data_IF_620507259108
#
_entry.id   IF_620507259108
#
_cell.length_a   1.000
_cell.length_b   1.000
_cell.length_c   1.000
_cell.angle_alpha   90.00
_cell.angle_beta   90.00
_cell.angle_gamma   90.00
#
_symmetry.space_group_name_H-M   'P 1'
#
loop_
_entity.id
_entity.type
_entity.pdbx_description
1 polymer ?
#
# COMPACT_ATOMS: atom_id res chain seq x y z
N UNK A 1 -4.09 -0.45 -32.80
CA UNK A 1 -3.49 -0.98 -31.86
C UNK A 1 -2.35 -0.10 -30.95
N UNK A 2 -1.66 0.36 -30.86
CA UNK A 2 -0.49 1.48 -29.93
C UNK A 2 -2.10 2.15 -29.61
N UNK A 3 -2.69 2.82 -30.01
CA UNK A 3 -3.98 3.98 -29.75
C UNK A 3 -5.10 3.37 -29.03
N UNK A 4 -5.20 2.37 -29.12
CA UNK A 4 -6.47 1.60 -28.72
C UNK A 4 -6.95 1.72 -27.59
N UNK A 5 -6.17 1.55 -26.74
CA UNK A 5 -6.65 1.61 -24.94
C UNK A 5 -7.06 3.56 -24.52
N UNK A 6 -6.37 3.93 -25.19
CA UNK A 6 -6.56 5.27 -25.08
C UNK A 6 -7.75 5.66 -26.05
N UNK A 7 -8.06 5.18 -26.90
CA UNK A 7 -9.62 5.59 -28.13
C UNK A 7 -10.20 4.77 -26.56
N UNK A 8 -10.07 3.60 -26.24
CA UNK A 8 -11.15 3.14 -25.57
C UNK A 8 -11.51 3.67 -24.77
N UNK A 9 -10.67 3.90 -23.49
CA UNK A 9 -11.08 5.29 -22.45
C UNK A 9 -11.96 6.31 -22.34
N UNK A 10 -11.02 7.12 -24.41
CA UNK A 10 -12.10 8.27 -24.61
C UNK A 10 -13.88 8.28 -24.30
N UNK A 11 -13.65 6.84 -25.06
CA UNK A 11 -15.51 6.38 -25.11
C UNK A 11 -16.16 5.76 -23.93
N UNK A 12 -15.40 5.09 -23.12
CA UNK A 12 -16.13 4.38 -22.46
C UNK A 12 -15.52 4.97 -20.70
N UNK A 13 -14.60 5.64 -20.22
CA UNK A 13 -13.72 5.71 -18.87
C UNK A 13 -13.49 4.55 -18.78
N UNK A 14 -13.00 3.67 -19.59
CA UNK A 14 -12.50 2.26 -18.82
C UNK A 14 -11.56 1.80 -20.07
N UNK A 15 -10.50 0.83 -19.47
CA UNK A 15 -9.78 0.27 -20.33
C UNK A 15 -9.42 -1.21 -19.58
N UNK A 16 -9.26 -2.32 -20.50
CA UNK A 16 -9.35 -3.68 -19.63
C UNK A 16 -7.67 -3.85 -19.82
N UNK A 17 -7.12 -3.49 -18.74
CA UNK A 17 -5.43 -3.60 -18.93
C UNK A 17 -5.71 -4.12 -16.85
N UNK A 18 -6.21 -3.61 -15.64
CA UNK A 18 -5.92 -3.45 -14.95
C UNK A 18 -6.83 -5.06 -14.06
N UNK A 19 -6.72 -6.32 -15.04
CA UNK A 19 -6.80 -7.80 -14.20
C UNK A 19 -6.11 -8.11 -13.45
N UNK A 20 -6.27 -9.05 -12.82
CA UNK A 20 -5.40 -9.24 -11.48
C UNK A 20 -4.61 -10.26 -12.61
N UNK A 21 -4.81 -10.70 -13.50
CA UNK A 21 -3.77 -11.45 -14.25
C UNK A 21 -2.84 -10.64 -14.97
N UNK A 22 -1.61 -10.18 -14.74
CA UNK A 22 -0.43 -9.33 -15.46
C UNK A 22 -0.05 -10.37 -16.34
N UNK A 23 0.61 -9.51 -17.36
CA UNK A 23 1.61 -10.13 -18.10
C UNK A 23 2.18 -9.25 -18.74
N UNK A 24 2.99 -9.34 -19.67
CA UNK A 24 4.44 -8.33 -20.20
C UNK A 24 3.99 -7.16 -21.25
N UNK A 25 2.70 -8.20 -21.98
CA UNK A 25 1.74 -7.15 -22.89
C UNK A 25 0.96 -5.99 -22.14
N UNK A 26 0.21 -6.55 -21.32
CA UNK A 26 -0.47 -5.24 -20.48
C UNK A 26 0.66 -4.49 -19.57
N UNK A 27 1.53 -4.46 -19.26
CA UNK A 27 2.40 -3.75 -18.72
C UNK A 27 3.52 -2.63 -19.86
N UNK A 28 3.60 -2.94 -21.02
CA UNK A 28 3.71 -2.54 -22.44
C UNK A 28 2.60 -1.44 -22.85
N UNK A 29 1.13 -2.15 -22.63
CA UNK A 29 -0.36 -1.64 -23.07
C UNK A 29 -0.09 -0.07 -22.13
N UNK A 30 0.25 -0.30 -20.64
CA UNK A 30 0.37 0.22 -19.95
C UNK A 30 1.01 1.78 -19.86
N UNK A 31 2.59 1.11 -20.32
CA UNK A 31 3.39 2.36 -20.82
C UNK A 31 3.12 3.16 -21.38
N UNK A 32 2.75 2.95 -22.79
CA UNK A 32 2.19 3.40 -23.60
C UNK A 32 0.79 4.69 -23.17
N UNK A 33 -0.08 3.85 -22.38
CA UNK A 33 -1.26 4.70 -22.35
C UNK A 33 -0.98 5.66 -21.40
N UNK A 34 -0.28 5.61 -20.33
CA UNK A 34 0.75 6.71 -19.49
C UNK A 34 1.23 7.79 -19.98
N UNK A 35 2.37 7.47 -21.12
CA UNK A 35 2.71 8.19 -22.08
C UNK A 35 1.68 9.38 -23.18
N UNK A 36 0.68 8.23 -23.64
CA UNK A 36 -0.46 9.01 -24.16
C UNK A 36 -1.20 9.90 -23.65
N UNK A 37 -1.37 9.47 -22.28
CA UNK A 37 -2.07 10.71 -20.99
C UNK A 37 -1.42 11.79 -20.98
N UNK A 38 -0.13 12.14 -20.92
CA UNK A 38 0.48 13.09 -20.66
C UNK A 38 0.82 13.95 -22.24
N UNK A 39 0.96 13.13 -23.27
CA UNK A 39 1.11 13.70 -24.80
C UNK A 39 0.28 14.41 -24.94
N UNK A 40 -1.17 13.91 -24.69
CA UNK A 40 -2.37 14.73 -25.03
C UNK A 40 -3.06 15.56 -24.02
N UNK A 41 -2.41 15.68 -22.66
CA UNK A 41 -2.52 16.21 -22.08
C UNK A 41 -4.36 16.04 -21.29
N UNK A 42 -4.35 14.57 -21.21
CA UNK A 42 -5.34 14.12 -20.73
C UNK A 42 -5.86 13.93 -19.26
N UNK A 43 -5.89 15.19 -18.30
CA UNK A 43 -5.64 15.05 -16.78
C UNK A 43 -6.71 13.74 -16.04
N UNK A 44 -8.03 13.60 -16.32
CA UNK A 44 -8.71 12.70 -16.00
C UNK A 44 -8.13 11.47 -16.54
N UNK A 45 -7.60 11.44 -17.70
CA UNK A 45 -6.67 10.19 -17.27
C UNK A 45 -5.77 9.72 -16.55
N UNK A 46 -4.90 10.75 -16.21
CA UNK A 46 -3.62 10.57 -15.47
C UNK A 46 -3.83 10.64 -14.23
N UNK A 47 -5.13 10.90 -13.92
CA UNK A 47 -5.48 11.06 -12.70
C UNK A 47 -5.92 9.19 -12.39
N UNK A 48 -7.41 8.85 -12.97
CA UNK A 48 -7.61 7.25 -13.17
C UNK A 48 -6.50 6.71 -13.21
N UNK A 49 -5.34 6.54 -14.42
CA UNK A 49 -4.21 5.83 -14.13
C UNK A 49 -3.30 5.77 -13.21
N UNK A 50 -3.18 6.50 -12.24
CA UNK A 50 -2.19 6.88 -10.94
C UNK A 50 -2.75 6.44 -9.92
N UNK A 51 -4.45 6.22 -9.92
CA UNK A 51 -5.61 5.83 -8.86
C UNK A 51 -5.44 3.93 -9.29
N UNK A 52 -5.43 3.46 -10.40
CA UNK A 52 -5.31 2.63 -10.66
C UNK A 52 -4.30 1.50 -10.82
N UNK A 53 -2.85 1.87 -11.16
CA UNK A 53 -1.85 1.82 -11.27
C UNK A 53 -1.30 0.76 -9.74
N UNK A 54 -1.65 2.48 -8.67
CA UNK A 54 -1.61 2.23 -6.92
C UNK A 54 -2.44 0.80 -6.48
N UNK A 55 -3.40 1.33 -7.24
CA UNK A 55 -4.70 -0.37 -6.33
C UNK A 55 -4.00 -1.74 -7.00
N UNK A 56 -3.39 -1.72 -8.01
CA UNK A 56 -3.00 -2.99 -8.79
C UNK A 56 -1.15 -3.40 -8.38
N UNK A 57 -0.97 -2.23 -7.94
CA UNK A 57 0.73 -2.18 -8.21
C UNK A 57 1.37 -3.58 -7.13
N UNK A 58 1.17 -4.01 -5.96
CA UNK A 58 1.63 -5.11 -5.65
C UNK A 58 1.40 -6.43 -6.37
N UNK A 59 -0.10 -6.84 -7.28
CA UNK A 59 0.09 -7.90 -8.16
C UNK A 59 0.80 -7.62 -9.56
N UNK A 60 1.63 -6.23 -9.49
CA UNK A 60 2.29 -6.15 -10.93
C UNK A 60 3.58 -7.20 -10.66
N UNK A 61 4.08 -7.32 -11.63
CA UNK A 61 5.38 -8.27 -11.68
C UNK A 61 6.48 -7.53 -11.29
N UNK A 62 7.73 -8.00 -10.58
CA UNK A 62 8.30 -7.01 -10.54
C UNK A 62 8.95 -6.12 -11.37
N UNK A 63 9.34 -7.08 -12.64
CA UNK A 63 10.13 -6.88 -13.48
C UNK A 63 9.58 -5.88 -14.19
N UNK A 64 8.48 -4.78 -14.04
CA UNK A 64 7.88 -3.89 -14.86
C UNK A 64 8.10 -2.45 -13.82
N UNK A 65 7.91 -2.63 -12.56
CA UNK A 65 7.62 -1.81 -11.85
C UNK A 65 9.07 -0.45 -11.45
N UNK A 66 10.06 -1.43 -11.92
CA UNK A 66 11.02 -0.26 -12.23
C UNK A 66 11.59 0.36 -13.58
N UNK A 67 10.61 0.29 -14.32
CA UNK A 67 10.18 0.86 -15.59
C UNK A 67 9.42 2.07 -15.49
N UNK A 68 8.75 1.47 -14.70
CA UNK A 68 7.18 2.28 -14.33
C UNK A 68 7.77 3.78 -13.44
N UNK A 69 8.74 2.86 -12.36
CA UNK A 69 9.20 3.94 -11.42
C UNK A 69 10.22 5.45 -12.76
N UNK A 70 10.81 4.69 -13.56
CA UNK A 70 11.71 4.83 -14.54
C UNK A 70 11.15 5.97 -15.02
N UNK A 71 9.70 5.59 -16.07
CA UNK A 71 8.52 6.05 -16.87
C UNK A 71 8.51 7.52 -16.24
N UNK A 72 7.99 7.48 -14.93
CA UNK A 72 7.01 8.28 -14.13
C UNK A 72 7.81 9.40 -13.82
N UNK A 73 9.40 9.27 -13.35
CA UNK A 73 10.27 9.98 -13.54
C UNK A 73 10.31 10.84 -14.62
N UNK A 74 10.40 10.52 -15.78
CA UNK A 74 10.90 11.19 -16.84
C UNK A 74 9.89 11.77 -17.49
N UNK A 75 8.43 11.86 -17.03
CA UNK A 75 7.21 11.96 -17.66
C UNK A 75 6.65 13.07 -16.06
N UNK A 76 7.60 13.17 -15.31
CA UNK A 76 7.15 13.95 -14.14
C UNK A 76 5.74 13.74 -12.89
N UNK A 77 5.43 12.88 -13.22
CA UNK A 77 4.13 12.02 -12.31
C UNK A 77 4.64 11.60 -11.18
N UNK A 78 4.82 12.72 -9.99
CA UNK A 78 5.46 12.44 -8.65
C UNK A 78 4.62 11.25 -7.89
N UNK A 79 3.15 11.38 -7.96
CA UNK A 79 2.84 10.42 -6.91
C UNK A 79 3.06 9.03 -7.77
N UNK A 80 3.09 8.86 -8.81
CA UNK A 80 3.24 7.54 -9.99
C UNK A 80 4.77 6.86 -9.49
N UNK A 81 5.55 7.94 -9.76
CA UNK A 81 7.19 7.90 -9.39
C UNK A 81 7.55 6.70 -7.91
N UNK A 82 6.78 8.07 -7.06
CA UNK A 82 7.12 7.76 -5.67
C UNK A 82 6.30 6.16 -5.38
N UNK A 83 5.44 6.20 -5.71
CA UNK A 83 4.77 4.63 -5.20
C UNK A 83 5.28 3.39 -5.88
N UNK A 84 5.89 3.30 -7.41
CA UNK A 84 7.35 2.55 -7.84
C UNK A 84 8.27 2.16 -6.97
N UNK A 85 8.55 3.61 -6.72
CA UNK A 85 9.72 3.36 -6.22
C UNK A 85 9.88 2.69 -5.06
N UNK A 86 8.65 3.06 -3.82
CA UNK A 86 8.17 2.28 -2.61
C UNK A 86 8.20 0.56 -2.95
N UNK A 87 7.74 0.35 -3.88
CA UNK A 87 7.23 -0.83 -4.33
C UNK A 87 8.89 -1.39 -5.03
N UNK A 88 9.73 -0.87 -5.27
CA UNK A 88 11.11 -1.38 -5.63
C UNK A 88 11.71 -1.54 -4.21
N UNK A 89 11.48 -0.83 -3.17
CA UNK A 89 12.13 -0.84 -2.12
C UNK A 89 11.59 -1.81 -1.12
N UNK A 90 10.09 -1.93 -1.57
CA UNK A 90 9.37 -3.08 -0.09
C UNK A 90 10.07 -4.07 -0.96
N UNK A 91 10.10 -4.75 -2.12
CA UNK A 91 10.04 -6.15 -3.01
C UNK A 91 11.84 -5.75 -3.65
N UNK A 92 12.67 -5.44 -3.28
CA UNK A 92 14.01 -5.32 -3.96
C UNK A 92 14.69 -6.40 -4.08
N UNK A 93 14.28 -7.55 -3.74
CA UNK A 93 15.01 -9.11 -3.49
C UNK A 93 14.12 -9.85 -4.71
N UNK A 94 13.03 -9.37 -5.04
CA UNK A 94 12.35 -9.68 -6.23
C UNK A 94 12.53 -8.95 -7.45
N UNK A 95 13.32 -8.34 -7.59
CA UNK A 95 12.96 -7.18 -8.46
C UNK A 95 14.03 -7.91 -9.63
N UNK A 96 14.09 -8.00 -10.99
CA UNK A 96 14.99 -8.36 -11.67
C UNK A 96 16.53 -7.49 -12.14
N UNK A 97 17.24 -8.67 -11.68
CA UNK A 97 19.10 -8.18 -11.41
C UNK A 97 19.79 -6.99 -12.44
N UNK A 98 19.09 -7.55 -13.67
CA UNK A 98 19.60 -7.40 -15.64
C UNK A 98 19.32 -5.60 -15.18
N UNK A 99 17.95 -5.50 -14.73
CA UNK A 99 17.07 -3.72 -14.63
C UNK A 99 18.01 -3.14 -13.87
N UNK A 100 18.12 -3.56 -12.67
CA UNK A 100 18.90 -3.13 -11.60
C UNK A 100 20.48 -2.22 -12.16
N UNK A 101 20.91 -3.63 -12.39
CA UNK A 101 22.39 -3.14 -13.00
C UNK A 101 22.61 -2.09 -14.17
N UNK A 102 21.11 -2.03 -15.02
CA UNK A 102 21.22 -1.15 -16.62
C UNK A 102 20.72 0.37 -15.40
N UNK A 103 20.47 0.62 -13.89
CA UNK A 103 20.20 1.92 -13.38
C UNK A 103 21.33 2.86 -13.79
N UNK A 104 21.09 4.11 -14.22
CA UNK A 104 21.71 5.41 -13.93
C UNK A 104 22.08 5.13 -12.63
N UNK A 105 23.57 5.84 -12.49
CA UNK A 105 24.43 6.11 -11.24
C UNK A 105 23.64 6.26 -10.43
N UNK A 106 22.77 7.63 -10.63
CA UNK A 106 22.05 8.43 -9.27
C UNK A 106 20.97 7.63 -8.55
N UNK A 107 20.20 6.86 -9.59
CA UNK A 107 18.76 5.54 -9.95
C UNK A 107 19.28 5.20 -9.09
N UNK A 108 20.60 4.16 -9.09
CA UNK A 108 21.21 3.02 -7.75
C UNK A 108 21.53 3.43 -6.85
N UNK A 109 22.23 4.36 -6.29
CA UNK A 109 22.41 5.73 -5.29
C UNK A 109 20.89 5.60 -4.56
N UNK A 110 20.02 6.00 -5.51
CA UNK A 110 18.98 6.37 -4.64
C UNK A 110 17.96 5.18 -4.35
N UNK A 111 18.20 4.11 -4.96
CA UNK A 111 17.60 3.03 -4.27
C UNK A 111 18.44 2.33 -3.32
N UNK A 112 20.10 1.72 -3.61
CA UNK A 112 20.55 1.46 -2.31
C UNK A 112 20.63 2.33 -1.37
N UNK A 113 20.86 3.66 -1.44
CA UNK A 113 20.95 4.14 -0.27
C UNK A 113 19.83 4.79 0.44
N UNK A 114 18.26 4.21 0.16
CA UNK A 114 17.24 4.06 0.39
C UNK A 114 17.26 3.54 2.22
N UNK A 115 16.72 4.55 3.16
CA UNK A 115 16.61 3.37 4.70
C UNK A 115 15.38 2.30 4.50
N UNK A 116 14.46 2.49 3.49
CA UNK A 116 13.67 1.99 3.31
C UNK A 116 13.48 0.59 2.72
N UNK A 117 14.89 -0.04 2.11
CA UNK A 117 14.82 -1.04 1.25
C UNK A 117 14.89 -2.07 2.45
N UNK A 118 14.27 -3.07 1.32
CA UNK A 118 13.80 -4.50 2.11
C UNK A 118 15.50 -5.43 1.69
N UNK A 119 16.53 -5.33 2.60
CA UNK A 119 17.53 -5.95 2.25
C UNK A 119 18.42 -6.16 3.30
N UNK A 120 19.37 -7.62 3.05
CA UNK A 120 20.22 -7.60 4.03
C UNK A 120 21.65 -7.23 3.61
N UNK A 121 23.00 -6.57 4.45
CA UNK A 121 23.82 -5.99 3.77
C UNK A 121 24.87 -6.71 3.50
N UNK A 122 24.64 -7.78 3.01
CA UNK A 122 25.26 -8.79 2.30
C UNK A 122 24.73 -8.98 1.06
N UNK A 123 23.65 -8.98 0.61
CA UNK A 123 23.18 -8.81 -0.94
C UNK A 123 22.92 -7.70 -1.25
N UNK A 124 22.90 -6.45 -0.79
CA UNK A 124 22.60 -4.95 -1.20
C UNK A 124 24.34 -5.30 -1.51
N UNK A 125 25.61 -5.66 -0.52
CA UNK A 125 27.18 -5.33 -1.25
C UNK A 125 27.14 -6.26 -2.41
N UNK A 126 26.61 -7.21 -2.63
CA UNK A 126 26.78 -8.17 -3.38
C UNK A 126 26.25 -7.32 -5.07
N UNK A 127 24.71 -6.84 -5.31
CA UNK A 127 24.27 -5.98 -6.31
C UNK A 127 24.81 -4.51 -6.12
N UNK A 128 25.64 -4.47 -5.54
CA UNK A 128 26.85 -3.02 -5.43
C UNK A 128 27.44 -3.52 -5.93
N UNK A 129 28.62 -4.50 -5.88
CA UNK A 129 29.69 -4.84 -6.51
C UNK A 129 29.21 -5.14 -7.97
N UNK A 130 28.19 -6.00 -8.40
CA UNK A 130 27.39 -6.22 -9.61
C UNK A 130 27.74 -5.14 -10.33
N UNK A 131 26.75 -4.21 -10.29
CA UNK A 131 26.70 -3.00 -10.58
C UNK A 131 28.25 -2.44 -10.97
N UNK A 132 28.90 -2.00 -9.96
CA UNK A 132 30.11 -1.60 -10.71
C UNK A 132 31.01 -2.19 -11.67
N UNK A 133 30.98 -3.55 -11.75
CA UNK A 133 31.57 -4.58 -12.41
C UNK A 133 30.78 -3.94 -13.91
N UNK A 134 29.21 -4.21 -13.86
CA UNK A 134 28.58 -3.53 -15.83
C UNK A 134 28.80 -2.28 -15.74
N UNK A 135 29.30 -1.30 -14.77
CA UNK A 135 29.50 0.03 -15.48
C UNK A 135 31.15 -0.19 -15.64
N UNK A 136 31.84 -0.27 -14.82
CA UNK A 136 33.28 -0.12 -15.04
C UNK A 136 33.43 0.71 -14.14
N UNK A 137 32.82 1.34 -12.95
CA UNK A 137 32.57 2.65 -12.20
C UNK A 137 32.46 1.78 -10.66
N UNK A 138 33.87 1.75 -10.54
CA UNK A 138 34.33 1.24 -8.64
C UNK A 138 34.34 2.97 -7.65
N UNK A 139 33.22 3.43 -8.14
CA UNK A 139 33.71 5.10 -6.67
C UNK A 139 31.83 4.51 -5.98
N UNK A 140 31.32 4.00 -5.97
CA UNK A 140 29.78 3.68 -4.92
C UNK A 140 30.55 3.36 -3.64
N UNK A 141 30.13 4.76 -3.02
CA UNK A 141 30.66 4.70 -1.28
C UNK A 141 29.90 3.33 -0.76
N UNK A 142 30.76 2.76 -0.01
CA UNK A 142 30.43 1.24 0.73
C UNK A 142 29.71 1.61 1.90
N UNK A 143 30.00 3.01 2.19
CA UNK A 143 29.37 3.39 4.01
C UNK A 143 27.83 3.41 3.15
N UNK A 144 27.29 3.80 1.95
CA UNK A 144 26.24 4.09 1.92
C UNK A 144 25.37 2.68 2.10
N UNK A 145 25.76 2.04 2.51
CA UNK A 145 25.54 0.45 2.81
C UNK A 145 25.65 0.16 4.38
N UNK A 146 25.69 0.70 5.21
CA UNK A 146 25.84 0.80 6.35
C UNK A 146 24.48 1.04 7.10
N UNK A 147 24.07 0.04 8.46
CA UNK A 147 22.96 -0.64 8.47
C UNK A 147 21.82 0.73 8.58
N UNK A 148 21.15 1.05 7.95
CA UNK A 148 19.69 2.13 7.82
C UNK A 148 18.80 0.82 9.19
N UNK A 149 18.86 1.57 10.55
CA UNK A 149 17.83 1.64 11.17
C UNK A 149 16.57 1.66 10.94
N UNK A 150 15.94 1.31 10.37
CA UNK A 150 14.19 1.36 10.82
C UNK A 150 13.46 2.16 11.43
N UNK A 151 13.45 3.79 11.22
CA UNK A 151 12.72 4.14 12.15
C UNK A 151 11.38 4.01 12.94
N UNK A 152 10.88 3.84 13.60
CA UNK A 152 9.76 3.18 13.95
C UNK A 152 9.26 4.44 14.43
N UNK A 153 7.75 5.34 13.69
CA UNK A 153 7.11 6.34 14.34
C UNK A 153 6.05 5.38 15.00
N UNK A 154 5.72 6.04 16.53
CA UNK A 154 5.17 5.35 17.33
C UNK A 154 3.74 6.65 16.68
N UNK A 155 2.51 5.73 16.23
CA UNK A 155 1.32 7.05 15.46
C UNK A 155 0.28 6.31 16.45
N UNK A 156 -0.74 7.78 16.34
CA UNK A 156 -2.13 7.57 16.86
C UNK A 156 -2.81 7.99 15.87
N UNK A 157 -4.35 7.84 15.67
CA UNK A 157 -5.10 8.52 15.19
C UNK A 157 -5.75 9.10 15.81
N UNK A 158 -6.31 10.00 15.52
CA UNK A 158 -7.18 10.85 16.78
C UNK A 158 -8.25 12.03 15.68
N UNK A 159 -9.71 12.38 16.37
CA UNK A 159 -10.28 13.11 15.34
C UNK A 159 -11.16 14.27 16.27
N UNK A 160 -11.08 14.98 15.53
CA UNK A 160 -11.72 16.66 16.07
C UNK A 160 -13.02 16.24 16.61
N UNK A 161 -13.74 16.57 17.77
CA UNK A 161 -14.74 15.89 18.56
C UNK A 161 -16.18 17.67 17.92
N UNK A 162 -16.63 16.68 17.43
CA UNK A 162 -18.08 17.72 17.17
C UNK A 162 -19.18 16.81 17.77
N UNK A 163 -19.87 17.66 18.41
CA UNK A 163 -21.10 17.37 19.62
C UNK A 163 -20.74 17.16 20.60
N UNK A 164 -21.18 18.35 21.76
CA UNK A 164 -21.43 17.92 23.34
C UNK A 164 -22.64 17.53 23.93
N UNK A 165 -23.42 17.00 22.86
CA UNK A 165 -25.06 17.16 23.28
C UNK A 165 -25.64 16.01 23.49
N UNK A 166 -24.30 14.47 23.46
CA UNK A 166 -25.28 13.03 23.45
C UNK A 166 -23.69 12.74 23.58
N UNK A 167 -23.84 11.37 24.38
CA UNK A 167 -22.94 10.45 24.99
C UNK A 167 -22.18 9.27 23.92
N UNK A 168 -21.97 10.14 22.81
CA UNK A 168 -21.88 9.31 21.25
C UNK A 168 -21.14 10.24 20.37
N UNK A 169 -19.85 10.35 19.80
CA UNK A 169 -19.36 11.12 19.23
C UNK A 169 -20.03 10.24 17.91
N UNK A 170 -20.60 11.69 16.65
CA UNK A 170 -20.79 11.07 15.52
C UNK A 170 -19.67 11.52 14.33
N UNK A 171 -18.86 10.58 14.06
CA UNK A 171 -18.16 10.34 12.23
C UNK A 171 -19.24 10.84 11.41
N UNK A 172 -19.21 11.66 11.23
CA UNK A 172 -20.13 12.05 9.46
C UNK A 172 -19.01 12.24 8.63
N UNK A 173 -19.92 12.58 7.66
CA UNK A 173 -18.81 13.11 6.05
C UNK A 173 -17.86 14.42 6.71
N UNK A 174 -18.17 15.47 7.60
CA UNK A 174 -17.21 16.08 7.71
C UNK A 174 -16.13 16.20 8.89
N UNK A 175 -16.35 14.70 9.36
CA UNK A 175 -15.27 14.61 10.70
C UNK A 175 -13.88 14.19 9.83
N UNK A 176 -13.04 15.04 10.23
CA UNK A 176 -11.35 14.91 9.95
C UNK A 176 -10.89 13.61 11.22
N UNK A 177 -9.90 12.70 10.31
CA UNK A 177 -9.20 12.31 11.42
C UNK A 177 -7.78 12.37 10.87
N UNK A 178 -6.96 12.54 12.34
CA UNK A 178 -5.97 13.26 11.70
C UNK A 178 -4.59 12.04 12.74
N UNK A 179 -3.70 11.90 11.87
CA UNK A 179 -2.92 10.91 12.28
C UNK A 179 -1.44 11.42 12.83
N UNK A 180 -1.06 11.46 14.19
CA UNK A 180 -0.15 11.97 15.20
C UNK A 180 0.86 11.07 14.99
N UNK A 181 2.22 11.72 15.22
CA UNK A 181 3.21 10.91 14.82
C UNK A 181 4.27 11.31 16.65
N UNK A 182 4.85 10.64 17.16
CA UNK A 182 5.94 10.65 17.90
C UNK A 182 7.07 10.02 17.42
N UNK A 183 8.11 10.90 16.92
CA UNK A 183 9.71 10.49 16.99
C UNK A 183 10.46 10.42 17.62
N UNK A 184 10.49 10.20 19.06
CA UNK A 184 11.39 10.12 19.81
C UNK A 184 11.64 11.58 20.69
N UNK A 185 11.16 12.73 19.65
CA UNK A 185 11.55 14.53 20.22
C UNK A 185 10.20 15.11 20.06
N UNK A 186 9.89 14.91 18.84
CA UNK A 186 8.80 15.95 18.75
C UNK A 186 7.32 15.19 18.31
N UNK A 187 5.96 15.62 18.56
CA UNK A 187 5.09 15.04 18.62
C UNK A 187 4.02 15.98 17.51
N UNK A 188 3.80 15.51 16.58
CA UNK A 188 3.69 16.27 15.72
C UNK A 188 2.53 15.33 14.28
N UNK A 189 1.26 16.42 13.76
CA UNK A 189 0.42 15.71 12.68
C UNK A 189 1.21 15.33 11.33
N UNK A 190 1.01 14.10 11.31
CA UNK A 190 1.97 13.49 9.77
C UNK A 190 0.96 13.92 8.42
N UNK A 191 -0.49 14.03 8.71
CA UNK A 191 -1.38 13.78 7.71
C UNK A 191 -2.88 13.74 8.53
N UNK A 192 -4.08 14.16 7.89
CA UNK A 192 -5.44 13.91 7.70
C UNK A 192 -6.09 13.18 6.36
N UNK A 193 -7.37 12.53 6.85
CA UNK A 193 -8.37 11.83 6.00
C UNK A 193 -9.49 11.83 6.40
N UNK A 194 -10.25 11.40 5.56
CA UNK A 194 -11.53 11.20 5.67
C UNK A 194 -11.87 9.51 5.98
N UNK A 195 -13.05 9.34 6.46
CA UNK A 195 -12.93 7.71 6.35
C UNK A 195 -13.43 7.32 5.10
N UNK A 196 -13.31 6.71 4.40
CA UNK A 196 -14.30 5.73 2.86
C UNK A 196 -15.42 5.94 2.77
N UNK A 197 -16.19 6.67 2.14
CA UNK A 197 -17.95 6.36 2.09
C UNK A 197 -18.53 5.30 2.66
N UNK A 198 -17.94 4.43 2.21
CA UNK A 198 -18.72 2.97 2.67
C UNK A 198 -18.96 3.13 4.24
N UNK A 199 -17.61 3.38 4.72
CA UNK A 199 -17.74 3.18 6.24
C UNK A 199 -18.83 4.05 6.57
N UNK A 200 -18.90 5.69 6.08
CA UNK A 200 -19.61 6.61 6.96
C UNK A 200 -21.45 6.39 5.88
N UNK A 201 -21.48 5.29 5.21
CA UNK A 201 -22.84 5.03 4.53
C UNK A 201 -23.34 4.08 5.60
N UNK A 202 -22.65 3.23 6.57
CA UNK A 202 -22.90 2.26 7.63
C UNK A 202 -23.14 3.18 8.70
N UNK A 203 -22.66 4.17 8.98
CA UNK A 203 -22.20 5.00 10.34
C UNK A 203 -24.17 5.53 9.73
N UNK A 204 -24.57 6.14 11.81
CA UNK A 204 -25.48 6.94 11.47
C UNK A 204 -25.64 7.29 13.20
N UNK A 205 -26.41 8.00 13.20
CA UNK A 205 -26.39 9.01 15.08
C UNK A 205 -26.58 7.95 15.86
N UNK A 206 -26.76 7.12 16.03
CA UNK A 206 -26.86 5.78 16.96
C UNK A 206 -25.43 4.97 17.16
N UNK A 207 -24.49 4.79 16.13
CA UNK A 207 -23.68 3.93 15.39
C UNK A 207 -22.58 4.58 14.94
N UNK A 208 -21.92 4.21 16.04
CA UNK A 208 -20.30 4.68 15.22
C UNK A 208 -19.85 2.73 14.78
N UNK A 209 -18.37 3.09 13.80
CA UNK A 209 -17.63 1.87 13.77
C UNK A 209 -16.58 1.62 15.16
N UNK A 210 -16.77 0.89 15.73
CA UNK A 210 -16.16 -0.04 17.56
C UNK A 210 -15.16 -0.71 16.81
N UNK A 211 -14.43 -0.73 17.62
CA UNK A 211 -13.22 -1.69 17.49
C UNK A 211 -12.98 -2.27 16.34
N UNK A 212 -12.69 -1.38 15.72
CA UNK A 212 -11.63 -1.15 14.38
C UNK A 212 -10.14 -1.01 14.72
N UNK A 213 -9.43 -2.52 13.91
CA UNK A 213 -8.14 -2.15 14.08
C UNK A 213 -7.41 -1.37 13.15
N UNK A 214 -6.13 -0.67 13.47
CA UNK A 214 -5.32 0.41 12.96
C UNK A 214 -4.16 -0.40 12.44
N UNK A 215 -3.71 -0.31 11.30
CA UNK A 215 -2.35 -0.85 11.66
C UNK A 215 -1.16 -0.39 10.34
N UNK A 216 -0.25 0.46 10.96
CA UNK A 216 0.77 0.97 9.42
C UNK A 216 1.69 -0.74 8.64
N UNK A 217 2.54 -0.25 7.85
CA UNK A 217 2.89 -0.84 6.64
C UNK A 217 3.59 -0.06 5.72
N UNK A 218 4.86 0.26 5.82
CA UNK A 218 5.72 1.56 4.85
C UNK A 218 4.57 2.53 4.72
N UNK A 219 4.75 2.81 3.64
CA UNK A 219 3.67 4.17 3.50
C UNK A 219 2.11 4.02 3.26
N UNK A 220 1.69 2.50 3.78
CA UNK A 220 0.53 2.26 3.86
C UNK A 220 -0.32 2.11 5.44
N UNK A 221 -1.42 2.69 5.80
CA UNK A 221 -2.32 2.37 6.87
C UNK A 221 -3.61 1.40 5.77
N UNK A 222 -4.16 0.28 7.17
CA UNK A 222 -4.75 -0.36 7.02
C UNK A 222 -5.67 -0.50 7.88
N UNK A 223 -7.63 -0.40 7.53
CA UNK A 223 -8.39 -0.36 8.62
C UNK A 223 -8.94 -1.92 8.18
N UNK A 224 -8.64 -2.70 9.84
CA UNK A 224 -9.50 -4.07 9.56
C UNK A 224 -10.29 -4.09 10.60
N UNK A 225 -11.79 -4.32 10.15
CA UNK A 225 -12.35 -4.69 10.73
C UNK A 225 -13.51 -3.70 11.44
N UNK A 226 -13.99 -3.85 12.55
CA UNK A 226 -14.91 -3.06 13.23
C UNK A 226 -16.37 -3.55 13.49
N UNK A 227 -17.29 -2.95 14.10
CA UNK A 227 -18.80 -3.07 14.34
C UNK A 227 -19.34 -1.93 14.24
N UNK A 228 -19.98 -1.35 13.00
CA UNK A 228 -21.29 -0.79 13.38
C UNK A 228 -22.81 -0.64 14.21
N UNK A 229 -23.13 -1.93 14.10
CA UNK A 229 -24.22 -2.24 14.85
C UNK A 229 -24.40 -3.88 15.36
N UNK A 230 -25.71 -4.53 16.20
CA UNK A 230 -24.71 -5.74 17.02
C UNK A 230 -24.64 -6.93 15.73
N UNK A 231 -25.47 -6.72 14.81
CA UNK A 231 -24.83 -7.80 13.57
C UNK A 231 -24.34 -7.24 12.27
N UNK A 232 -24.25 -6.09 12.44
CA UNK A 232 -23.68 -5.32 11.25
C UNK A 232 -22.17 -4.66 11.58
N UNK A 233 -21.20 -5.13 10.57
CA UNK A 233 -19.62 -5.40 10.69
C UNK A 233 -19.32 -4.67 9.43
N UNK A 234 -17.84 -4.11 9.69
CA UNK A 234 -16.93 -3.70 8.69
C UNK A 234 -16.20 -5.12 8.44
N UNK A 235 -16.04 -5.69 7.19
CA UNK A 235 -15.64 -6.63 6.75
C UNK A 235 -14.45 -6.30 5.86
N UNK A 236 -14.77 -5.28 5.14
CA UNK A 236 -13.49 -4.82 4.40
C UNK A 236 -12.07 -3.73 4.62
N UNK A 237 -11.28 -4.53 4.43
CA UNK A 237 -9.66 -4.05 4.58
C UNK A 237 -9.43 -2.88 3.59
N UNK A 238 -9.56 -1.61 4.38
CA UNK A 238 -9.20 -0.10 3.75
C UNK A 238 -7.42 0.06 3.87
N UNK A 239 -6.86 0.01 2.51
CA UNK A 239 -5.88 0.98 2.43
C UNK A 239 -5.85 2.41 1.94
N UNK A 240 -5.27 3.04 3.29
CA UNK A 240 -4.88 4.67 2.91
C UNK A 240 -3.81 4.51 2.21
N UNK A 241 -2.81 4.75 1.70
CA UNK A 241 -1.50 5.54 1.06
C UNK A 241 -1.33 6.80 1.47
N UNK A 242 -0.05 6.97 2.33
CA UNK A 242 0.27 8.16 2.53
C UNK A 242 1.03 8.97 1.73
N UNK A 243 1.58 8.44 0.15
CA UNK A 243 2.00 8.99 -0.88
C UNK A 243 1.04 9.87 -1.68
N UNK A 244 -0.38 9.17 -1.72
CA UNK A 244 -1.01 9.73 -2.59
C UNK A 244 -2.52 10.11 -2.00
N UNK A 245 -2.44 10.16 -0.66
CA UNK A 245 -3.44 10.51 0.02
C UNK A 245 -4.67 9.52 -0.14
N UNK A 246 -4.84 8.65 -1.15
CA UNK A 246 -6.22 7.90 -1.02
C UNK A 246 -6.41 6.91 -0.67
N UNK A 247 -7.98 6.46 -0.58
CA UNK A 247 -8.07 4.75 -0.16
C UNK A 247 -8.48 4.15 -1.21
N UNK A 248 -8.13 2.89 -0.69
CA UNK A 248 -8.05 1.85 -1.66
C UNK A 248 -8.67 1.02 -0.56
N UNK A 249 -9.72 0.30 -1.41
CA UNK A 249 -10.31 -1.25 -0.67
C UNK A 249 -9.22 -1.96 -1.40
N UNK A 250 -8.70 -2.78 -0.37
CA UNK A 250 -7.48 -3.70 -0.24
C UNK A 250 -8.23 -5.24 -0.79
N UNK A 251 -8.88 -5.64 0.30
CA UNK A 251 -9.83 -6.95 0.38
C UNK A 251 -10.95 -7.17 0.99
N UNK A 252 -11.74 -7.84 1.36
CA UNK A 252 -13.21 -8.13 2.00
C UNK A 252 -12.33 -9.29 3.00
N UNK A 253 -12.37 -9.23 4.23
CA UNK A 253 -11.80 -10.40 5.25
C UNK A 253 -13.31 -11.97 5.41
N UNK A 254 -12.71 -12.56 4.94
CA UNK A 254 -13.74 -13.97 5.28
C UNK A 254 -14.64 -13.75 6.34
N UNK A 255 -13.78 -13.47 7.48
CA UNK A 255 -14.42 -13.45 8.65
C UNK A 255 -14.98 -12.28 9.52
N UNK A 256 -16.42 -12.04 9.79
CA UNK A 256 -16.53 -10.67 10.41
C UNK A 256 -15.86 -10.45 11.97
N UNK A 257 -15.19 -9.58 12.41
CA UNK A 257 -14.61 -9.42 13.50
C UNK A 257 -14.38 -7.95 14.22
N UNK A 258 -14.72 -7.42 15.38
CA UNK A 258 -13.97 -6.25 16.18
C UNK A 258 -13.36 -6.52 17.29
N UNK A 259 -13.04 -5.71 17.98
CA UNK A 259 -12.09 -5.91 18.76
C UNK A 259 -11.17 -7.02 18.65
N UNK A 260 -10.18 -7.24 17.45
CA UNK A 260 -9.33 -7.64 16.68
C UNK A 260 -7.87 -6.92 17.65
N UNK A 261 -6.82 -7.83 17.27
CA UNK A 261 -5.50 -7.51 16.68
C UNK A 261 -4.66 -7.39 15.31
N UNK A 262 -4.15 -7.08 14.84
CA UNK A 262 -3.82 -6.90 13.72
C UNK A 262 -1.84 -6.91 13.52
N UNK A 263 -1.57 -7.84 12.67
CA UNK A 263 0.03 -7.64 12.91
C UNK A 263 0.75 -7.78 11.92
N UNK A 264 1.84 -7.14 11.14
CA UNK A 264 1.83 -7.77 9.54
C UNK A 264 3.38 -8.85 10.10
N UNK A 265 3.69 -9.78 8.99
CA UNK A 265 4.72 -10.30 9.22
C UNK A 265 5.46 -10.43 8.20
N UNK A 266 5.98 -9.66 7.47
CA UNK A 266 6.94 -9.43 6.30
C UNK A 266 5.55 -9.05 5.23
N UNK A 267 4.97 -9.78 3.91
CA UNK A 267 3.69 -9.65 3.26
C UNK A 267 3.25 -9.88 3.96
N UNK A 268 2.57 -10.64 5.26
CA UNK A 268 1.80 -11.11 5.75
C UNK A 268 1.15 -10.01 6.88
N UNK A 269 -0.87 -10.04 6.62
CA UNK A 269 -1.58 -9.23 7.63
C UNK A 269 -2.18 -10.05 8.50
N UNK A 270 -1.62 -10.67 9.58
CA UNK A 270 -2.76 -11.71 10.42
C UNK A 270 -3.65 -10.74 11.14
N UNK A 271 -4.85 -11.21 11.24
CA UNK A 271 -5.67 -10.77 11.86
C UNK A 271 -6.21 -12.16 13.25
N UNK A 272 -5.98 -12.07 14.28
CA UNK A 272 -6.45 -12.81 15.71
C UNK A 272 -7.48 -11.99 16.31
N UNK A 273 -8.05 -13.13 16.82
CA UNK A 273 -8.69 -12.72 17.72
C UNK A 273 -10.32 -11.66 17.50
N UNK A 274 -10.68 -11.05 18.89
CA UNK A 274 -11.96 -10.55 19.09
C UNK A 274 -13.27 -10.80 18.88
N UNK A 275 -14.25 -10.53 18.41
CA UNK A 275 -15.69 -11.10 18.38
C UNK A 275 -16.28 -11.08 16.90
N UNK A 276 -17.01 -11.96 16.75
CA UNK A 276 -17.62 -11.96 15.34
C UNK A 276 -19.37 -11.73 15.75
N UNK A 277 -19.91 -12.45 15.34
CA UNK A 277 -21.42 -12.15 14.87
C UNK A 277 -22.44 -12.54 16.56
N UNK A 278 -23.13 -11.99 17.41
CA UNK A 278 -23.67 -12.24 18.24
C UNK A 278 -22.49 -12.62 19.54
N UNK A 279 -21.69 -11.97 19.23
CA UNK A 279 -20.40 -12.02 20.49
C UNK A 279 -19.77 -13.38 20.72
N UNK A 280 -19.67 -14.45 19.13
CA UNK A 280 -18.64 -15.64 19.49
C UNK A 280 -17.43 -14.95 19.38
N UNK A 281 -16.69 -16.16 20.01
CA UNK A 281 -15.50 -15.69 19.69
C UNK A 281 -14.67 -16.50 18.19
N UNK A 282 -13.98 -15.99 17.52
CA UNK A 282 -13.98 -16.40 16.00
C UNK A 282 -12.41 -17.75 16.23
N UNK A 283 -12.87 -18.62 15.98
CA UNK A 283 -11.38 -19.70 16.61
C UNK A 283 -10.59 -19.76 15.69
N UNK A 284 -10.84 -18.95 13.80
CA UNK A 284 -9.64 -18.46 13.11
C UNK A 284 -8.80 -17.11 13.11
N UNK A 285 -7.87 -18.03 12.63
CA UNK A 285 -6.74 -16.63 12.12
C UNK A 285 -6.46 -16.51 10.83
N UNK A 286 -7.10 -15.31 10.59
CA UNK A 286 -7.39 -14.43 9.34
C UNK A 286 -5.62 -14.07 8.67
N UNK A 287 -5.13 -14.79 7.63
CA UNK A 287 -3.99 -14.59 7.02
C UNK A 287 -3.86 -13.94 5.84
N UNK A 288 -3.71 -12.78 5.10
CA UNK A 288 -3.89 -11.84 4.28
C UNK A 288 -1.96 -12.21 3.81
N UNK A 289 -2.14 -12.27 2.55
CA UNK A 289 -0.98 -11.81 1.97
C UNK A 289 -1.14 -10.66 0.94
N UNK A 290 -0.58 -9.51 1.39
CA UNK A 290 -0.33 -8.57 0.72
C UNK A 290 0.27 -8.54 -1.38
N UNK A 291 0.68 -9.00 -1.17
CA UNK A 291 1.62 -9.30 -2.41
C UNK A 291 0.78 -10.06 -3.28
N UNK A 292 -0.10 -11.19 -3.19
CA UNK A 292 -0.88 -12.15 -4.00
C UNK A 292 -2.29 -11.84 -3.94
N UNK A 293 -2.94 -11.23 -2.90
CA UNK A 293 -4.25 -10.80 -2.45
C UNK A 293 -5.02 -12.18 -1.94
N UNK A 294 -3.94 -12.92 -1.52
CA UNK A 294 -4.84 -14.47 -0.67
C UNK A 294 -5.17 -14.32 0.48
N UNK A 295 -6.20 -15.07 1.06
CA UNK A 295 -6.30 -15.49 1.98
C UNK A 295 -5.85 -16.78 2.73
N UNK A 296 -5.57 -16.98 3.71
CA UNK A 296 -5.42 -18.40 4.33
C UNK A 296 -6.10 -17.98 5.96
N UNK A 297 -7.38 -19.20 5.82
CA UNK A 297 -7.37 -19.45 7.42
C UNK A 297 -7.12 -20.26 8.19
N UNK A 298 -6.97 -20.45 9.27
CA UNK A 298 -5.99 -21.48 9.93
C UNK A 298 -6.69 -21.32 11.16
N UNK A 299 -7.55 -22.38 12.01
CA UNK A 299 -7.89 -22.61 13.27
C UNK A 299 -6.88 -22.85 14.17
N UNK A 300 -7.48 -22.38 15.04
CA UNK A 300 -5.77 -22.02 16.49
C UNK A 300 -5.54 -23.32 16.95
N UNK A 301 -5.84 -24.30 16.57
CA UNK A 301 -5.49 -25.50 17.15
C UNK A 301 -5.03 -26.34 15.78
N UNK A 302 -4.14 -25.61 15.24
CA UNK A 302 -3.12 -26.47 14.09
C UNK A 302 -1.97 -25.51 13.71
N UNK A 303 -0.83 -25.91 14.18
CA UNK A 303 0.62 -25.61 14.96
C UNK A 303 0.67 -24.35 13.70
N UNK A 304 1.01 -22.88 14.41
CA UNK A 304 0.78 -21.57 13.59
C UNK A 304 2.59 -21.83 12.88
N UNK A 305 3.18 -22.53 13.63
CA UNK A 305 4.71 -22.36 12.95
C UNK A 305 5.06 -22.54 11.63
N UNK A 306 4.20 -23.23 10.78
CA UNK A 306 4.57 -23.58 9.62
C UNK A 306 4.31 -22.63 8.27
N UNK A 307 3.01 -21.55 8.86
CA UNK A 307 2.68 -20.72 7.79
C UNK A 307 3.03 -19.53 7.55
N UNK A 308 4.28 -19.32 8.39
CA UNK A 308 4.76 -17.93 8.48
C UNK A 308 6.03 -17.48 7.88
#
# INVERSE_FOLDING_TARGET
>A
LLLQDFVDWIHNDKVDIFTNCWDIKKCDRLSILVELSILFAVNNLIEYLIYKIEEKLYFMPPEYVINLWLLSQELGLNILRDVSFAFCLDRFADLPLNSIYELSKENFLKLIGNINITSTKSYLRKVTKKWMDYHNDFTIPLDILKNKETKILHSIVSCENRYYNSSLIVVDNNTEQFIHCWDGNDFFELTSFKYPQDILNNCNSYYEIVGMEIIGRRYNIYFCGGKFDYEIFNKNIWRYSLISKKWFLETTMPTERWCMTAAFVKNKLILVGGFGKSYEYPENVDIYDIYTGDFVIQLYNTHFINTI
#
